data_IF_431818216799
#
_entry.id   IF_431818216799
#
_cell.length_a   1.000
_cell.length_b   1.000
_cell.length_c   1.000
_cell.angle_alpha   90.00
_cell.angle_beta   90.00
_cell.angle_gamma   90.00
#
_symmetry.space_group_name_H-M   'P 1'
#
loop_
_entity.id
_entity.type
_entity.pdbx_description
1 polymer ?
#
# COMPACT_ATOMS: atom_id res chain seq x y z
N UNK A 1 -2.58 5.95 -5.24
CA UNK A 1 -1.89 5.51 -4.44
C UNK A 1 -0.45 6.03 -4.47
N UNK A 2 0.31 6.40 -3.84
CA UNK A 2 1.53 7.04 -3.77
C UNK A 2 2.56 5.46 -2.89
N UNK A 3 3.35 5.10 -3.63
CA UNK A 3 4.01 3.56 -3.78
C UNK A 3 5.83 4.07 -3.13
N UNK A 4 6.28 4.05 -2.46
CA UNK A 4 7.79 4.42 -2.18
C UNK A 4 8.27 3.37 -2.41
N UNK A 5 9.11 2.86 -3.39
CA UNK A 5 9.89 1.74 -3.41
C UNK A 5 11.52 1.93 -3.41
N UNK A 6 12.03 1.15 -2.18
CA UNK A 6 12.96 1.36 -1.81
C UNK A 6 13.85 0.17 -2.24
N UNK A 7 14.64 0.54 -3.59
CA UNK A 7 15.60 -0.65 -4.12
C UNK A 7 16.85 -0.84 -3.55
N UNK A 8 17.69 -1.65 -2.82
CA UNK A 8 18.58 -1.86 -3.00
C UNK A 8 19.40 -2.89 -4.08
N UNK A 9 20.69 -2.03 -4.88
CA UNK A 9 20.93 -3.03 -5.86
C UNK A 9 22.34 -4.07 -5.73
N UNK A 10 21.85 -5.00 -6.45
CA UNK A 10 23.62 -5.88 -6.51
C UNK A 10 24.36 -4.89 -7.07
N UNK A 11 25.06 -4.70 -6.80
CA UNK A 11 26.57 -4.18 -6.80
C UNK A 11 27.37 -4.89 -8.07
N UNK A 12 27.09 -5.11 -9.58
CA UNK A 12 27.94 -6.22 -10.82
C UNK A 12 27.67 -5.52 -11.81
N UNK A 13 28.61 -3.93 -12.00
CA UNK A 13 29.01 -3.16 -13.01
C UNK A 13 29.44 -2.33 -12.77
N UNK A 14 31.35 -2.45 -12.40
CA UNK A 14 31.82 -1.36 -12.41
C UNK A 14 33.10 -0.79 -13.27
N UNK A 15 32.12 0.61 -13.93
CA UNK A 15 33.55 1.39 -14.74
C UNK A 15 34.83 1.68 -13.59
N UNK A 16 36.02 1.03 -14.39
CA UNK A 16 37.20 1.54 -14.05
C UNK A 16 37.31 2.63 -13.99
N UNK A 17 38.12 3.26 -12.81
CA UNK A 17 38.67 4.71 -12.44
C UNK A 17 39.78 4.38 -11.11
N UNK A 18 41.16 5.14 -11.29
CA UNK A 18 42.31 5.03 -11.17
C UNK A 18 42.32 6.14 -9.67
N UNK A 19 42.96 5.16 -8.78
CA UNK A 19 44.14 5.63 -7.76
C UNK A 19 43.95 6.59 -6.99
N UNK A 20 44.67 6.46 -5.94
CA UNK A 20 45.07 7.47 -4.67
C UNK A 20 44.25 8.81 -3.80
N UNK A 21 44.11 8.19 -2.63
CA UNK A 21 44.55 8.78 -1.15
C UNK A 21 43.91 8.05 -0.26
N UNK A 22 44.73 7.50 1.30
CA UNK A 22 44.26 7.07 2.18
C UNK A 22 44.75 8.02 3.35
N UNK A 23 43.96 7.72 4.50
CA UNK A 23 42.80 7.88 5.30
C UNK A 23 42.64 8.89 6.45
N UNK A 24 41.88 9.57 6.94
CA UNK A 24 41.76 9.91 8.39
C UNK A 24 40.21 9.92 8.81
N UNK A 25 40.53 9.02 9.53
CA UNK A 25 39.52 8.47 10.64
C UNK A 25 38.09 9.18 11.35
N UNK A 26 36.66 8.73 10.64
CA UNK A 26 35.57 8.73 11.56
C UNK A 26 34.66 7.62 11.54
N UNK A 27 35.44 6.29 12.72
CA UNK A 27 34.61 5.39 12.78
C UNK A 27 32.80 5.19 13.34
N UNK A 28 32.25 5.61 12.18
CA UNK A 28 30.86 4.95 12.62
C UNK A 28 31.42 3.91 11.66
N UNK A 29 31.19 2.36 12.71
CA UNK A 29 31.29 0.98 11.83
C UNK A 29 30.28 1.21 11.27
N UNK A 30 30.47 0.15 9.67
CA UNK A 30 29.18 0.04 8.78
C UNK A 30 28.66 -0.99 9.42
N UNK A 31 27.46 -0.93 9.53
CA UNK A 31 26.50 -2.34 9.67
C UNK A 31 26.70 -2.93 8.93
N UNK A 32 27.26 -3.92 9.19
CA UNK A 32 27.36 -5.27 8.45
C UNK A 32 26.79 -5.71 7.17
N UNK A 33 25.40 -5.10 6.37
CA UNK A 33 24.90 -5.82 5.52
C UNK A 33 24.99 -6.98 5.01
N UNK A 34 24.59 -8.25 5.68
CA UNK A 34 24.78 -9.59 5.60
C UNK A 34 24.81 -9.92 4.27
N UNK A 35 25.00 -9.76 3.08
CA UNK A 35 24.81 -10.31 1.92
C UNK A 35 24.37 -11.66 2.00
N UNK A 36 23.15 -11.79 1.73
CA UNK A 36 22.51 -13.21 1.63
C UNK A 36 22.74 -13.39 0.34
N UNK A 37 23.95 -14.99 0.20
CA UNK A 37 24.32 -15.47 -0.81
C UNK A 37 23.03 -15.90 -1.21
N UNK A 38 22.29 -15.97 -2.57
CA UNK A 38 20.44 -16.74 -2.94
C UNK A 38 21.48 -18.07 -3.01
N UNK A 39 19.87 -18.75 -2.14
CA UNK A 39 19.96 -20.27 -2.07
C UNK A 39 19.48 -20.45 -3.19
N UNK A 40 20.02 -21.89 -3.36
CA UNK A 40 19.12 -22.87 -4.21
C UNK A 40 17.28 -22.85 -4.55
N UNK A 41 16.89 -22.89 -3.54
CA UNK A 41 15.93 -23.03 -3.06
C UNK A 41 14.63 -21.72 -3.42
N UNK A 42 15.73 -20.29 -3.75
CA UNK A 42 15.18 -19.05 -4.11
C UNK A 42 15.35 -19.12 -5.78
N UNK A 43 15.64 -20.09 -6.27
CA UNK A 43 15.79 -19.95 -8.04
C UNK A 43 14.21 -20.52 -8.44
N UNK A 44 14.07 -19.18 -9.63
CA UNK A 44 12.73 -19.44 -10.09
C UNK A 44 12.81 -20.75 -10.85
N UNK A 45 11.86 -21.72 -10.57
CA UNK A 45 11.43 -23.09 -11.36
C UNK A 45 9.72 -22.85 -11.55
N UNK A 46 9.82 -23.72 -12.76
CA UNK A 46 8.46 -24.52 -13.80
C UNK A 46 8.14 -22.58 -14.63
N UNK A 47 6.83 -23.31 -15.11
CA UNK A 47 6.30 -22.53 -16.45
C UNK A 47 5.70 -21.16 -15.82
N UNK A 48 5.76 -20.89 -14.46
CA UNK A 48 5.25 -19.53 -14.05
C UNK A 48 3.81 -19.47 -13.58
N UNK A 49 3.03 -21.21 -13.29
CA UNK A 49 1.87 -21.33 -13.32
C UNK A 49 1.64 -21.19 -11.59
N UNK A 50 0.55 -21.24 -10.86
CA UNK A 50 0.08 -21.41 -9.51
C UNK A 50 1.10 -22.85 -8.89
N UNK A 51 1.32 -23.36 -9.30
CA UNK A 51 2.65 -24.53 -8.91
C UNK A 51 4.04 -24.28 -8.77
N UNK A 52 4.31 -23.24 -9.93
CA UNK A 52 5.49 -22.81 -10.42
C UNK A 52 5.83 -22.07 -9.46
N UNK A 53 7.71 -22.06 -8.67
CA UNK A 53 8.14 -21.38 -7.71
C UNK A 53 9.09 -20.01 -8.23
N UNK A 54 8.38 -18.68 -7.87
CA UNK A 54 9.05 -17.70 -8.52
C UNK A 54 10.45 -16.98 -8.14
N UNK A 55 11.12 -17.70 -7.32
CA UNK A 55 12.16 -17.22 -6.11
C UNK A 55 11.64 -16.21 -5.24
N UNK A 56 10.71 -15.65 -5.08
CA UNK A 56 9.98 -14.67 -4.29
C UNK A 56 9.27 -15.30 -3.39
N UNK A 57 9.94 -15.02 -1.52
CA UNK A 57 9.63 -15.12 -0.17
C UNK A 57 9.15 -14.14 0.11
N UNK A 58 7.72 -13.41 0.08
CA UNK A 58 7.14 -11.89 0.39
C UNK A 58 7.02 -12.22 1.54
N UNK A 59 6.88 -11.51 2.79
CA UNK A 59 6.29 -10.94 3.82
C UNK A 59 5.30 -10.14 3.42
N UNK A 60 3.97 -9.88 3.66
CA UNK A 60 3.07 -8.95 3.04
C UNK A 60 2.60 -8.36 4.29
N UNK A 61 2.29 -7.61 5.45
CA UNK A 61 2.31 -7.01 6.09
C UNK A 61 1.04 -6.34 5.58
N UNK A 62 -0.44 -6.65 6.71
CA UNK A 62 -1.98 -6.12 6.07
C UNK A 62 -2.18 -6.89 4.92
N UNK A 63 -1.97 -7.95 4.69
CA UNK A 63 -2.49 -9.41 3.49
C UNK A 63 -3.67 -9.20 3.48
N UNK A 64 -4.79 -8.75 2.45
CA UNK A 64 -5.71 -9.21 2.20
C UNK A 64 -6.27 -9.72 0.96
N UNK A 65 -4.95 -9.94 -0.26
CA UNK A 65 -4.93 -9.69 -1.48
C UNK A 65 -4.38 -11.36 -1.85
N UNK A 66 -4.63 -11.74 -2.98
CA UNK A 66 -4.35 -12.54 -4.01
C UNK A 66 -2.50 -12.21 -4.38
N UNK A 67 -1.61 -13.36 -3.84
CA UNK A 67 -0.48 -13.36 -5.40
C UNK A 67 -0.07 -14.64 -5.33
N UNK A 68 0.55 -15.05 -6.34
CA UNK A 68 1.16 -16.64 -6.78
C UNK A 68 2.45 -17.10 -6.50
N UNK A 69 3.18 -16.73 -5.47
CA UNK A 69 4.49 -16.78 -5.14
C UNK A 69 4.51 -17.24 -3.48
N UNK A 70 5.28 -17.17 -2.52
CA UNK A 70 5.31 -17.77 -1.34
C UNK A 70 5.12 -16.73 -0.44
N UNK A 71 4.09 -16.35 0.09
CA UNK A 71 4.18 -15.19 0.78
C UNK A 71 3.82 -16.04 2.56
N UNK A 72 4.31 -14.86 3.25
CA UNK A 72 3.97 -15.25 4.62
C UNK A 72 3.22 -13.99 4.69
N UNK A 73 2.33 -14.37 5.75
CA UNK A 73 0.85 -13.58 5.68
C UNK A 73 1.11 -13.37 7.39
N UNK A 74 1.57 -11.99 7.65
CA UNK A 74 1.81 -11.45 9.22
C UNK A 74 0.01 -11.05 9.65
N UNK A 75 -0.60 -11.90 10.36
CA UNK A 75 -2.07 -11.67 10.84
C UNK A 75 -2.02 -11.44 12.27
N UNK A 76 -3.46 -10.53 12.58
CA UNK A 76 -3.98 -9.94 13.92
C UNK A 76 -5.31 -10.14 14.60
N UNK A 77 -5.86 -10.78 13.31
CA UNK A 77 -7.40 -11.00 13.19
C UNK A 77 -7.54 -12.78 13.70
N UNK A 78 -8.80 -12.82 13.71
CA UNK A 78 -8.91 -14.37 13.98
C UNK A 78 -8.68 -15.22 12.43
N UNK A 79 -7.93 -16.45 13.14
CA UNK A 79 -7.26 -17.05 11.70
C UNK A 79 -9.02 -17.23 11.02
N UNK A 80 -9.82 -17.63 11.37
CA UNK A 80 -11.42 -17.44 10.46
C UNK A 80 -11.28 -16.65 9.27
N UNK A 81 -10.79 -15.22 9.48
CA UNK A 81 -11.08 -14.10 8.70
C UNK A 81 -10.22 -14.53 7.66
N UNK A 82 -9.24 -15.53 7.77
CA UNK A 82 -7.74 -16.09 6.77
C UNK A 82 -7.77 -16.54 5.53
N UNK A 83 -8.86 -17.38 6.39
CA UNK A 83 -9.73 -18.75 5.75
C UNK A 83 -9.53 -18.74 3.80
N UNK A 84 -10.22 -17.86 3.83
CA UNK A 84 -10.24 -17.69 1.96
C UNK A 84 -8.92 -17.37 1.64
N UNK A 85 -7.67 -16.76 1.82
CA UNK A 85 -6.57 -16.81 1.19
C UNK A 85 -6.00 -18.32 1.37
N UNK A 86 -6.43 -19.16 1.95
CA UNK A 86 -5.69 -20.65 1.69
C UNK A 86 -5.93 -21.16 0.63
N UNK A 87 -7.26 -20.95 -0.39
CA UNK A 87 -7.14 -20.91 -1.51
C UNK A 87 -6.21 -20.35 -2.39
N UNK A 88 -5.80 -19.74 -2.78
CA UNK A 88 -5.28 -18.22 -3.20
C UNK A 88 -4.00 -18.72 -3.81
N UNK A 89 -3.15 -19.85 -2.74
CA UNK A 89 -1.67 -20.38 -3.00
C UNK A 89 -1.66 -22.06 -3.16
N UNK A 90 -0.98 -22.59 -3.96
CA UNK A 90 -0.51 -23.65 -3.54
C UNK A 90 -0.08 -24.76 -2.82
N UNK A 91 0.01 -25.74 -2.03
CA UNK A 91 0.22 -26.25 -0.53
C UNK A 91 1.33 -25.84 -0.35
N UNK A 92 2.15 -25.22 0.83
CA UNK A 92 3.04 -24.65 1.29
C UNK A 92 3.50 -23.06 0.83
N UNK A 93 2.82 -22.83 -0.54
CA UNK A 93 3.12 -21.25 -0.59
C UNK A 93 2.90 -20.57 0.77
N UNK A 94 1.48 -20.28 0.95
CA UNK A 94 0.99 -19.01 2.32
C UNK A 94 1.15 -20.09 3.34
N UNK A 95 2.17 -18.68 4.27
CA UNK A 95 2.32 -19.67 5.38
C UNK A 95 1.42 -18.19 6.59
N UNK A 96 1.11 -18.78 7.23
CA UNK A 96 0.07 -17.70 8.56
C UNK A 96 0.50 -17.21 10.04
N UNK A 97 1.30 -15.97 9.85
CA UNK A 97 1.86 -16.36 11.21
C UNK A 97 1.05 -14.89 11.98
N UNK A 98 1.07 -15.45 13.24
CA UNK A 98 0.37 -14.46 14.35
C UNK A 98 1.45 -13.51 14.41
N UNK A 99 1.83 -12.16 14.78
CA UNK A 99 2.57 -10.98 14.75
C UNK A 99 1.75 -10.38 15.54
N UNK A 100 2.38 -9.45 16.45
CA UNK A 100 1.77 -7.87 17.18
C UNK A 100 2.59 -6.77 17.03
N UNK A 101 2.30 -5.72 16.42
CA UNK A 101 2.76 -4.79 16.24
C UNK A 101 4.04 -3.95 17.51
N UNK A 102 3.53 -4.23 18.99
CA UNK A 102 4.41 -3.56 19.43
C UNK A 102 5.47 -4.75 20.33
N UNK A 103 5.59 -6.17 19.69
CA UNK A 103 6.51 -6.45 19.91
C UNK A 103 7.53 -6.93 18.51
N UNK A 104 8.57 -6.28 18.77
CA UNK A 104 9.73 -6.68 17.85
C UNK A 104 10.17 -7.55 17.21
N UNK A 105 10.26 -9.08 18.47
CA UNK A 105 10.79 -10.54 18.23
C UNK A 105 9.71 -10.82 17.04
N UNK A 106 8.24 -10.75 17.34
CA UNK A 106 7.15 -11.01 16.21
C UNK A 106 7.32 -10.53 14.98
N UNK A 107 7.65 -9.45 14.76
CA UNK A 107 8.31 -8.40 13.16
C UNK A 107 9.27 -9.32 12.76
N UNK A 108 10.66 -9.60 13.70
CA UNK A 108 11.72 -10.34 13.21
C UNK A 108 11.33 -11.98 13.11
N UNK A 109 10.83 -12.54 13.67
CA UNK A 109 10.06 -14.16 13.10
C UNK A 109 9.45 -13.67 12.05
N UNK A 110 8.96 -13.05 11.26
CA UNK A 110 7.85 -12.83 10.22
C UNK A 110 8.54 -12.97 8.97
N UNK A 111 10.09 -12.13 9.34
CA UNK A 111 10.79 -11.45 8.10
C UNK A 111 12.06 -12.46 7.68
N UNK A 112 12.60 -13.06 8.81
CA UNK A 112 13.16 -13.84 8.84
C UNK A 112 13.84 -14.61 7.66
N UNK A 113 12.66 -15.38 6.97
CA UNK A 113 12.85 -15.86 6.20
C UNK A 113 12.37 -15.33 4.94
N UNK A 114 12.00 -13.70 4.72
CA UNK A 114 11.95 -13.43 3.21
C UNK A 114 12.69 -12.91 2.89
N UNK A 115 13.22 -12.29 1.31
CA UNK A 115 13.55 -11.19 0.81
C UNK A 115 12.59 -10.30 -0.07
N UNK A 116 11.60 -10.43 0.07
CA UNK A 116 10.91 -9.06 0.08
C UNK A 116 9.66 -8.37 1.32
N UNK A 117 9.78 -7.40 1.33
CA UNK A 117 9.12 -6.69 2.84
C UNK A 117 7.97 -6.39 2.15
N UNK A 118 6.67 -6.01 2.09
CA UNK A 118 5.72 -5.49 1.52
C UNK A 118 5.00 -4.89 3.02
N UNK A 119 4.76 -3.38 3.02
CA UNK A 119 3.88 -3.30 3.48
C UNK A 119 2.62 -2.34 3.43
N UNK A 120 1.28 -2.93 3.62
CA UNK A 120 0.30 -2.32 3.56
C UNK A 120 -0.61 -2.45 4.83
N UNK A 121 -0.04 -2.52 6.37
CA UNK A 121 -0.63 -2.11 7.20
C UNK A 121 -1.43 -0.23 7.30
N UNK A 122 -2.33 -0.43 7.12
CA UNK A 122 -3.49 0.78 7.62
C UNK A 122 -4.70 0.71 8.27
N UNK A 123 -5.15 1.87 8.52
CA UNK A 123 -6.53 1.95 9.46
C UNK A 123 -7.32 3.60 8.65
N UNK A 124 -8.49 3.36 8.27
CA UNK A 124 -8.84 4.59 7.87
C UNK A 124 -9.50 5.15 8.93
N UNK A 125 -9.77 4.36 10.22
CA UNK A 125 -10.18 5.36 11.30
C UNK A 125 -9.70 5.17 12.36
N UNK A 126 -9.06 5.96 13.56
CA UNK A 126 -8.34 5.41 14.79
C UNK A 126 -9.35 4.40 15.75
N UNK A 127 -8.22 3.81 15.96
CA UNK A 127 -9.19 3.10 17.54
C UNK A 127 -8.59 2.85 18.80
N UNK A 128 -9.22 3.08 19.35
CA UNK A 128 -8.82 3.13 20.81
C UNK A 128 -7.37 2.85 20.93
N UNK A 129 -6.92 1.26 20.96
CA UNK A 129 -5.48 0.30 20.98
C UNK A 129 -4.52 1.09 20.18
N UNK A 130 -5.02 1.77 18.59
CA UNK A 130 -4.09 2.05 17.60
C UNK A 130 -4.01 3.59 17.26
N UNK A 131 -3.02 4.39 17.59
CA UNK A 131 -3.51 5.57 17.07
C UNK A 131 -3.00 5.98 15.65
N UNK A 132 -3.18 6.78 14.71
CA UNK A 132 -2.48 6.71 13.29
C UNK A 132 -1.09 7.04 13.67
N UNK A 133 -0.54 7.59 14.78
CA UNK A 133 0.94 7.82 14.99
C UNK A 133 1.31 6.20 14.94
N UNK A 134 0.60 5.43 15.70
CA UNK A 134 1.25 4.27 15.87
C UNK A 134 1.32 3.10 14.36
N UNK A 135 0.21 3.37 13.76
CA UNK A 135 -0.17 2.92 12.63
C UNK A 135 0.34 2.93 11.47
N UNK A 136 0.80 4.64 11.19
CA UNK A 136 1.70 5.05 10.47
C UNK A 136 2.97 5.40 10.74
N UNK A 137 3.37 5.68 11.45
CA UNK A 137 5.01 6.23 11.62
C UNK A 137 5.85 5.47 12.87
N UNK A 138 5.41 4.31 13.50
CA UNK A 138 5.89 3.76 14.59
C UNK A 138 6.22 2.38 14.02
N UNK A 139 5.15 1.45 13.61
CA UNK A 139 5.05 0.13 13.19
C UNK A 139 5.64 0.07 11.65
N UNK A 140 5.62 0.39 10.59
CA UNK A 140 6.81 0.63 9.58
C UNK A 140 8.18 1.28 9.51
N UNK A 141 8.19 2.36 10.63
CA UNK A 141 9.78 2.52 11.26
C UNK A 141 10.18 0.89 11.69
N UNK A 142 9.33 0.63 12.48
CA UNK A 142 10.25 -0.58 12.97
C UNK A 142 10.10 -2.24 12.41
N UNK A 143 9.68 -1.88 11.50
CA UNK A 143 9.58 -3.13 10.31
C UNK A 143 10.66 -3.28 9.16
N UNK A 144 10.79 -1.46 8.81
CA UNK A 144 11.87 -1.46 8.05
C UNK A 144 13.59 -1.47 8.83
N UNK A 145 13.16 -1.09 10.14
CA UNK A 145 14.40 -1.65 10.90
C UNK A 145 14.84 -2.97 10.69
N UNK A 146 14.03 -3.75 11.27
CA UNK A 146 13.81 -5.01 11.56
C UNK A 146 13.98 -5.76 9.92
N UNK A 147 13.86 -5.35 8.64
CA UNK A 147 13.99 -5.99 7.69
C UNK A 147 15.71 -5.38 7.35
N UNK A 148 15.81 -4.23 7.92
CA UNK A 148 17.63 -4.17 7.67
C UNK A 148 18.80 -5.13 8.16
N UNK A 149 17.96 -5.23 9.32
CA UNK A 149 18.77 -5.90 9.99
C UNK A 149 18.91 -7.42 9.95
N UNK A 150 17.37 -7.91 9.17
CA UNK A 150 17.54 -9.25 8.32
C UNK A 150 18.73 -9.45 7.01
N UNK A 151 18.64 -8.24 6.55
CA UNK A 151 19.40 -7.79 5.26
C UNK A 151 18.72 -8.43 4.02
N UNK A 152 17.22 -7.75 4.09
CA UNK A 152 16.36 -7.67 3.43
C UNK A 152 17.06 -6.81 1.78
N UNK A 153 16.65 -7.87 0.63
CA UNK A 153 16.81 -6.94 -0.49
C UNK A 153 15.92 -5.66 -0.61
N UNK A 154 15.13 -5.89 -1.00
CA UNK A 154 13.79 -5.26 -1.15
C UNK A 154 12.83 -5.06 -0.42
N UNK A 155 12.11 -3.83 -0.08
CA UNK A 155 11.71 -3.17 1.09
C UNK A 155 10.76 -1.88 0.35
N UNK A 156 8.86 -2.22 0.41
CA UNK A 156 8.41 -1.71 -0.06
C UNK A 156 7.36 -1.06 0.93
N UNK A 157 6.49 -0.16 0.84
CA UNK A 157 5.92 1.00 1.50
C UNK A 157 4.92 1.50 0.86
N UNK A 158 3.76 1.36 0.69
CA UNK A 158 2.57 1.76 0.53
C UNK A 158 1.94 3.24 1.23
N UNK A 159 2.32 4.18 0.61
CA UNK A 159 1.53 5.60 1.23
C UNK A 159 0.26 6.36 0.15
N UNK A 160 -0.13 7.36 0.10
CA UNK A 160 -1.06 8.01 -0.23
C UNK A 160 -0.87 9.02 -1.23
N UNK A 161 -1.38 9.16 -2.27
CA UNK A 161 -0.52 10.15 -3.54
C UNK A 161 -1.13 11.44 -2.63
N UNK A 162 -2.19 12.24 -2.01
CA UNK A 162 -2.09 13.73 -1.65
C UNK A 162 -1.51 13.34 0.19
N UNK A 163 -0.51 12.15 0.18
CA UNK A 163 0.32 12.68 2.12
C UNK A 163 1.04 14.17 1.71
N UNK A 164 0.39 14.84 2.41
CA UNK A 164 1.13 16.12 2.77
C UNK A 164 1.12 16.55 3.94
N UNK A 165 1.91 16.93 4.79
CA UNK A 165 2.17 17.27 5.72
C UNK A 165 1.46 18.86 6.62
N UNK A 166 0.88 19.55 5.38
CA UNK A 166 -0.08 20.53 5.56
C UNK A 166 -1.45 19.91 5.46
N UNK A 167 -1.45 18.98 5.56
CA UNK A 167 -2.92 18.51 4.77
C UNK A 167 -4.28 18.92 6.14
N UNK A 168 -5.38 18.56 5.77
CA UNK A 168 -5.93 19.01 6.89
C UNK A 168 -6.00 17.23 7.71
N UNK A 169 -6.39 16.75 7.07
CA UNK A 169 -6.63 15.07 7.67
C UNK A 169 -5.24 14.84 8.24
N UNK A 170 -5.58 14.21 9.77
CA UNK A 170 -4.67 13.15 10.18
C UNK A 170 -3.83 12.43 9.39
N UNK A 171 -4.71 11.42 8.76
CA UNK A 171 -4.70 10.32 7.88
C UNK A 171 -3.45 10.53 7.38
N UNK A 172 -3.41 11.49 6.14
CA UNK A 172 -2.36 11.92 5.21
C UNK A 172 -1.71 12.98 5.80
N UNK A 173 -1.28 13.54 6.77
CA UNK A 173 -0.41 13.95 7.56
C UNK A 173 0.70 12.82 7.96
N UNK A 174 0.12 11.66 8.37
CA UNK A 174 0.91 10.93 9.53
C UNK A 174 1.69 10.23 8.24
N UNK A 175 1.29 10.17 7.36
CA UNK A 175 0.99 9.19 6.39
C UNK A 175 2.85 9.93 5.61
N UNK A 176 2.76 11.21 5.74
CA UNK A 176 3.97 11.98 4.85
C UNK A 176 4.88 11.77 5.83
N UNK A 177 4.80 11.73 7.64
CA UNK A 177 6.15 11.68 8.54
C UNK A 177 6.79 10.17 8.18
N UNK A 178 5.73 9.48 7.94
CA UNK A 178 6.50 7.98 7.68
C UNK A 178 7.17 7.83 6.32
N UNK A 179 6.38 8.45 5.21
CA UNK A 179 8.02 8.72 4.37
C UNK A 179 8.88 9.33 4.41
N UNK A 180 8.71 10.44 5.29
CA UNK A 180 9.84 11.28 5.19
C UNK A 180 10.97 10.74 5.92
N UNK A 181 10.68 9.66 7.46
CA UNK A 181 11.35 8.93 7.92
C UNK A 181 12.01 7.97 7.51
N UNK A 182 11.50 7.39 6.21
CA UNK A 182 11.77 6.11 5.70
C UNK A 182 12.71 6.98 4.49
N UNK A 183 12.45 7.96 3.92
CA UNK A 183 14.01 8.44 3.20
C UNK A 183 14.62 9.16 4.22
N UNK A 184 14.59 9.47 5.32
CA UNK A 184 15.68 10.02 5.94
C UNK A 184 16.49 8.82 6.55
N UNK A 185 16.20 7.51 6.66
CA UNK A 185 16.48 6.10 6.62
C UNK A 185 17.63 5.86 5.42
N UNK A 186 16.62 5.93 4.50
CA UNK A 186 17.51 5.80 2.88
C UNK A 186 18.89 6.50 2.78
N UNK A 187 18.66 8.01 3.05
CA UNK A 187 19.32 8.77 3.08
C UNK A 187 20.60 8.90 3.24
N UNK A 188 20.94 8.09 4.77
CA UNK A 188 21.81 7.71 5.67
C UNK A 188 22.73 6.25 4.75
N UNK A 189 21.68 5.40 4.15
CA UNK A 189 22.56 4.83 3.19
C UNK A 189 22.85 4.68 2.10
N UNK A 190 23.96 4.43 1.61
CA UNK A 190 24.82 4.62 0.41
C UNK A 190 24.40 3.75 -0.64
N UNK A 191 23.90 2.69 -0.21
CA UNK A 191 22.86 1.49 -1.21
C UNK A 191 21.68 1.40 -1.94
N UNK A 192 20.62 3.11 -1.01
CA UNK A 192 19.54 2.42 -1.04
C UNK A 192 19.08 3.38 -2.75
N UNK A 193 18.92 2.94 -3.95
CA UNK A 193 18.20 3.58 -4.45
C UNK A 193 16.13 3.65 -4.72
N UNK A 194 16.39 4.70 -4.02
CA UNK A 194 14.96 5.05 -3.50
C UNK A 194 13.78 5.41 -4.14
N UNK A 195 13.26 4.65 -5.44
CA UNK A 195 12.27 5.57 -6.27
C UNK A 195 11.05 5.56 -5.57
N UNK A 196 10.49 6.65 -5.67
CA UNK A 196 8.81 6.94 -5.61
C UNK A 196 8.13 6.76 -6.68
N UNK A 197 7.00 6.22 -6.73
CA UNK A 197 5.62 5.73 -7.50
C UNK A 197 4.76 6.71 -7.45
N UNK A 198 3.97 6.96 -8.44
CA UNK A 198 2.95 8.16 -8.28
C UNK A 198 1.70 6.93 -8.81
N UNK A 199 1.13 6.34 -8.31
CA UNK A 199 0.45 5.54 -9.09
C UNK A 199 -1.16 5.89 -9.25
N UNK A 200 -1.43 6.21 -10.45
CA UNK A 200 -2.66 7.23 -10.79
C UNK A 200 -3.63 6.85 -12.14
N UNK A 201 -4.77 6.60 -11.67
CA UNK A 201 -5.53 6.15 -12.90
C UNK A 201 -5.86 6.45 -14.04
N UNK A 202 -6.12 6.11 -15.35
CA UNK A 202 -5.87 7.17 -16.42
C UNK A 202 -6.54 8.27 -16.73
N UNK A 203 -7.65 8.11 -16.02
CA UNK A 203 -8.92 9.29 -16.13
C UNK A 203 -9.29 10.18 -14.38
N UNK A 204 -9.09 11.65 -14.82
CA UNK A 204 -9.71 12.12 -13.86
C UNK A 204 -11.12 12.47 -13.74
N UNK A 205 -11.55 12.30 -12.68
CA UNK A 205 -13.25 12.93 -12.48
C UNK A 205 -13.38 13.91 -11.58
N UNK A 206 -14.29 14.97 -11.68
CA UNK A 206 -15.32 15.68 -10.33
C UNK A 206 -15.68 14.38 -9.24
N UNK A 207 -15.90 14.98 -7.96
CA UNK A 207 -16.24 14.48 -7.34
C UNK A 207 -17.88 13.66 -7.12
N UNK A 208 -18.17 15.13 -7.62
CA UNK A 208 -20.19 15.15 -8.24
C UNK A 208 -20.32 14.11 -9.13
N UNK A 209 -19.17 14.39 -10.25
CA UNK A 209 -19.92 13.59 -11.78
C UNK A 209 -19.51 12.47 -11.56
N UNK A 210 -18.78 12.18 -10.48
CA UNK A 210 -18.14 10.13 -10.21
C UNK A 210 -19.43 9.73 -9.26
N UNK A 211 -19.96 10.35 -7.93
CA UNK A 211 -20.80 10.05 -7.65
C UNK A 211 -22.24 9.80 -8.57
N UNK A 212 -22.67 10.57 -9.23
CA UNK A 212 -23.67 10.67 -10.25
C UNK A 212 -23.46 9.32 -11.00
N UNK A 213 -22.60 8.92 -11.29
CA UNK A 213 -21.77 7.72 -12.25
C UNK A 213 -21.95 6.75 -11.57
N UNK A 214 -21.63 6.49 -10.14
CA UNK A 214 -21.80 5.62 -9.52
C UNK A 214 -23.15 5.12 -8.75
N UNK A 215 -24.44 5.95 -8.81
CA UNK A 215 -25.48 5.89 -8.74
C UNK A 215 -26.38 5.44 -10.17
N UNK A 216 -25.64 5.94 -11.32
CA UNK A 216 -26.12 5.65 -12.48
C UNK A 216 -26.06 4.12 -12.43
N UNK A 217 -24.84 3.87 -12.80
CA UNK A 217 -24.63 2.03 -12.97
C UNK A 217 -25.28 1.40 -11.58
N UNK A 218 -25.22 1.88 -10.22
CA UNK A 218 -26.19 1.15 -9.19
C UNK A 218 -28.05 0.86 -9.42
N UNK A 219 -28.21 1.81 -10.56
CA UNK A 219 -29.69 2.49 -10.62
C UNK A 219 -30.22 2.59 -10.04
N UNK A 220 -29.59 3.77 -8.82
CA UNK A 220 -30.39 4.17 -7.94
C UNK A 220 -30.95 5.68 -8.11
N UNK A 221 -31.96 6.33 -7.14
CA UNK A 221 -31.82 7.42 -7.51
C UNK A 221 -31.01 8.25 -6.81
N UNK A 222 -30.43 9.13 -7.25
CA UNK A 222 -29.41 10.15 -6.82
C UNK A 222 -29.87 11.45 -6.46
N UNK A 223 -30.14 11.90 -5.33
CA UNK A 223 -30.62 13.47 -4.83
C UNK A 223 -29.44 14.40 -3.99
N UNK A 224 -28.28 14.74 -5.13
CA UNK A 224 -27.44 15.38 -4.09
C UNK A 224 -27.83 16.89 -3.69
N UNK A 225 -27.43 16.99 -2.64
CA UNK A 225 -27.63 18.33 -1.58
C UNK A 225 -26.60 18.99 -1.07
N UNK A 226 -26.37 19.95 -1.21
CA UNK A 226 -25.22 20.93 -0.60
C UNK A 226 -25.12 20.79 1.18
N UNK A 227 -23.86 20.01 1.58
CA UNK A 227 -24.36 20.12 2.94
C UNK A 227 -22.73 21.19 3.55
N UNK A 228 -22.85 22.06 4.54
CA UNK A 228 -21.89 22.58 4.80
C UNK A 228 -20.63 21.81 5.53
N UNK A 229 -19.61 21.73 5.34
CA UNK A 229 -18.58 21.04 6.26
C UNK A 229 -18.79 21.00 7.39
N UNK A 230 -19.10 21.70 8.33
CA UNK A 230 -18.92 21.87 9.69
C UNK A 230 -20.39 21.07 10.13
N UNK A 231 -21.18 21.40 9.24
CA UNK A 231 -22.46 20.34 9.60
C UNK A 231 -21.86 18.73 9.59
N UNK A 232 -21.13 18.61 8.36
CA UNK A 232 -20.90 17.11 7.50
C UNK A 232 -19.72 16.85 8.86
N UNK A 233 -18.87 17.84 9.89
CA UNK A 233 -18.02 17.16 10.61
C UNK A 233 -18.58 16.96 12.37
N UNK A 234 -19.99 17.29 12.22
CA UNK A 234 -20.64 17.15 13.31
C UNK A 234 -21.52 15.64 13.50
N UNK A 235 -22.17 15.49 12.22
CA UNK A 235 -22.39 14.21 11.78
C UNK A 235 -21.51 13.11 11.86
N UNK A 236 -20.25 13.30 11.24
CA UNK A 236 -19.54 12.45 11.51
C UNK A 236 -18.81 12.20 12.88
N UNK A 237 -18.88 12.93 13.61
CA UNK A 237 -18.05 12.78 14.82
C UNK A 237 -19.13 11.98 15.63
N UNK A 238 -21.14 11.89 15.29
CA UNK A 238 -21.74 11.32 16.05
C UNK A 238 -21.38 9.88 15.82
N UNK A 239 -20.97 9.22 14.29
CA UNK A 239 -20.88 8.35 13.48
C UNK A 239 -19.39 7.84 14.93
N UNK A 240 -18.19 8.39 14.91
CA UNK A 240 -17.93 8.10 15.83
C UNK A 240 -17.68 7.78 16.96
N UNK A 241 -18.22 7.81 17.38
CA UNK A 241 -18.53 7.72 18.73
C UNK A 241 -19.37 6.01 19.16
N UNK A 242 -19.35 5.28 18.03
CA UNK A 242 -19.46 4.23 18.15
C UNK A 242 -18.57 3.16 18.16
N UNK A 243 -18.55 1.89 18.99
CA UNK A 243 -17.17 1.25 19.09
C UNK A 243 -17.12 0.34 17.95
N UNK A 244 -18.00 0.31 17.11
CA UNK A 244 -18.10 -0.53 15.98
C UNK A 244 -17.44 -0.18 14.63
N UNK A 245 -16.94 -0.58 13.76
CA UNK A 245 -16.35 0.22 12.28
C UNK A 245 -17.16 0.97 11.83
N UNK A 246 -16.67 2.38 12.13
CA UNK A 246 -17.91 3.53 11.50
C UNK A 246 -17.77 3.78 10.09
N UNK A 247 -18.82 3.67 9.56
CA UNK A 247 -19.00 3.99 8.07
C UNK A 247 -18.15 5.43 7.80
N UNK A 248 -18.52 6.56 8.69
CA UNK A 248 -17.86 7.63 8.18
C UNK A 248 -17.01 8.29 9.37
N UNK A 249 -15.75 9.05 9.11
CA UNK A 249 -15.18 9.66 10.23
C UNK A 249 -15.32 10.84 9.55
N UNK A 250 -14.28 11.86 10.61
CA UNK A 250 -13.89 13.37 10.09
C UNK A 250 -12.92 13.16 9.09
N UNK A 251 -11.78 12.38 9.30
CA UNK A 251 -10.80 12.13 8.57
C UNK A 251 -11.25 11.77 7.07
N UNK A 252 -11.87 10.89 6.96
CA UNK A 252 -12.66 10.63 5.79
C UNK A 252 -13.16 11.52 5.34
N UNK A 253 -14.48 12.10 5.84
CA UNK A 253 -14.95 13.98 5.16
C UNK A 253 -14.03 14.70 4.60
N UNK A 254 -13.07 15.04 5.11
CA UNK A 254 -11.28 15.84 4.68
C UNK A 254 -10.84 14.90 3.53
N UNK A 255 -10.70 13.56 3.94
CA UNK A 255 -9.84 13.11 2.74
C UNK A 255 -10.87 12.83 1.17
N UNK A 256 -12.29 12.62 1.29
CA UNK A 256 -13.45 12.93 0.33
C UNK A 256 -12.97 14.11 -0.64
N UNK A 257 -13.24 14.81 0.53
CA UNK A 257 -12.83 16.54 -0.19
C UNK A 257 -11.50 17.09 -0.75
N UNK A 258 -10.80 16.48 -0.21
CA UNK A 258 -9.29 16.98 -1.00
C UNK A 258 -9.08 16.46 -2.04
N UNK A 259 -8.44 17.39 -3.06
CA UNK A 259 -8.22 17.30 -4.89
C UNK A 259 -7.14 16.70 -4.71
N UNK A 260 -6.54 15.21 -5.62
CA UNK A 260 -5.63 14.34 -6.50
C UNK A 260 -4.94 15.25 -6.84
N UNK A 261 -3.59 15.16 -6.18
CA UNK A 261 -2.70 16.23 -6.90
C UNK A 261 -1.78 15.30 -8.13
N UNK A 262 -1.30 15.91 -8.87
CA UNK A 262 -0.85 15.50 -10.49
C UNK A 262 1.09 15.53 -10.19
N UNK A 263 1.66 14.27 -10.26
CA UNK A 263 3.25 14.63 -9.91
C UNK A 263 3.73 14.30 -11.23
N UNK A 264 3.84 15.31 -12.48
CA UNK A 264 4.35 14.85 -13.78
C UNK A 264 5.90 14.17 -13.54
N UNK A 265 6.50 14.40 -12.33
CA UNK A 265 7.99 14.36 -12.53
C UNK A 265 8.16 12.85 -12.19
N UNK A 266 6.76 12.31 -11.60
CA UNK A 266 6.77 11.02 -10.61
C UNK A 266 6.79 9.87 -11.57
N UNK A 267 7.45 8.09 -11.38
CA UNK A 267 7.40 7.69 -12.56
C UNK A 267 5.79 6.82 -11.95
N UNK A 268 5.40 6.22 -12.93
CA UNK A 268 3.67 6.14 -13.14
C UNK A 268 3.52 4.47 -13.48
N UNK A 269 2.56 4.16 -13.75
CA UNK A 269 2.27 2.67 -13.86
C UNK A 269 3.79 2.57 -15.43
N UNK A 270 3.27 3.28 -16.53
CA UNK A 270 3.80 3.24 -17.41
C UNK A 270 5.62 2.45 -17.19
N UNK A 271 6.03 3.09 -16.26
CA UNK A 271 7.37 2.46 -16.25
C UNK A 271 7.47 0.62 -15.48
N UNK A 272 6.50 0.13 -14.78
CA UNK A 272 6.15 -0.76 -14.31
C UNK A 272 5.39 -2.24 -15.56
N UNK A 273 5.09 -1.04 -16.78
CA UNK A 273 4.65 -1.80 -17.78
C UNK A 273 3.23 -2.29 -17.73
N UNK A 274 2.34 -1.65 -16.74
CA UNK A 274 0.95 -2.31 -16.71
C UNK A 274 0.10 -0.56 -17.03
N UNK A 275 -0.83 -1.42 -18.08
CA UNK A 275 -1.73 -0.15 -18.36
C UNK A 275 -2.63 -0.47 -17.54
N UNK A 276 -3.13 0.67 -17.42
CA UNK A 276 -4.37 1.19 -15.55
C UNK A 276 -5.63 0.68 -16.61
N UNK A 277 -6.08 -0.01 -16.09
CA UNK A 277 -7.73 -0.16 -16.59
C UNK A 277 -8.64 1.22 -16.06
N UNK A 278 -9.33 1.61 -16.72
CA UNK A 278 -10.30 2.30 -16.62
C UNK A 278 -11.25 2.25 -15.45
N UNK A 279 -12.10 3.51 -14.90
CA UNK A 279 -13.15 3.03 -14.12
C UNK A 279 -14.71 1.98 -14.52
N UNK A 280 -14.83 2.82 -15.70
CA UNK A 280 -15.79 2.51 -16.86
C UNK A 280 -16.01 1.21 -16.58
N UNK A 281 -14.78 0.45 -16.99
CA UNK A 281 -14.68 -1.34 -17.63
C UNK A 281 -14.52 -1.89 -16.51
N UNK A 282 -14.23 -1.40 -14.75
CA UNK A 282 -14.17 -2.21 -13.68
C UNK A 282 -15.53 -1.56 -12.34
N UNK A 283 -16.33 -1.04 -13.31
CA UNK A 283 -17.20 -0.34 -11.98
C UNK A 283 -18.33 -1.41 -11.82
N UNK A 284 -18.82 -1.84 -12.73
CA UNK A 284 -20.15 -3.37 -12.83
C UNK A 284 -19.66 -4.55 -12.08
N UNK A 285 -18.11 -4.53 -11.89
CA UNK A 285 -18.06 -5.71 -10.93
C UNK A 285 -17.81 -5.82 -9.34
N UNK A 286 -17.90 -4.58 -9.22
CA UNK A 286 -17.99 -3.93 -7.81
C UNK A 286 -19.43 -3.76 -7.30
N UNK A 287 -20.11 -2.62 -8.29
CA UNK A 287 -21.83 -2.04 -7.65
C UNK A 287 -22.36 -3.39 -8.14
N UNK A 288 -22.69 -4.14 -9.08
CA UNK A 288 -23.39 -5.32 -9.19
C UNK A 288 -24.35 -5.65 -8.18
N UNK A 289 -23.62 -6.04 -7.19
CA UNK A 289 -24.25 -6.22 -5.76
C UNK A 289 -25.14 -5.09 -5.05
N UNK A 290 -25.09 -4.00 -5.39
CA UNK A 290 -26.07 -3.01 -4.81
C UNK A 290 -27.10 -2.76 -5.84
N UNK A 291 -27.45 -2.92 -7.06
CA UNK A 291 -28.13 -2.77 -8.25
C UNK A 291 -29.70 -3.33 -7.33
N UNK A 292 -30.75 -3.49 -8.00
CA UNK A 292 -32.05 -4.20 -7.45
C UNK A 292 -32.02 -5.06 -8.40
N UNK A 293 -32.97 -5.95 -7.96
CA UNK A 293 -33.16 -6.88 -8.93
C UNK A 293 -33.80 -7.37 -10.43
N UNK A 294 -34.68 -6.05 -10.55
CA UNK A 294 -34.93 -4.94 -11.74
C UNK A 294 -33.17 -5.07 -12.59
N UNK A 295 -32.55 -4.65 -12.23
CA UNK A 295 -31.30 -3.87 -12.86
C UNK A 295 -30.00 -4.54 -13.01
N UNK A 296 -30.29 -5.88 -11.84
CA UNK A 296 -28.46 -6.90 -12.00
C UNK A 296 -28.06 -7.46 -12.93
N UNK A 297 -29.12 -7.73 -14.12
CA UNK A 297 -28.71 -7.82 -15.60
C UNK A 297 -28.39 -7.52 -16.17
N UNK A 298 -28.83 -5.66 -16.08
CA UNK A 298 -28.89 -4.78 -16.71
C UNK A 298 -27.25 -4.75 -17.58
N UNK A 299 -26.65 -4.35 -18.72
CA UNK A 299 -25.25 -4.00 -19.62
C UNK A 299 -24.83 -3.08 -19.17
N UNK A 300 -23.67 -2.67 -19.17
CA UNK A 300 -22.84 -1.43 -18.45
C UNK A 300 -23.49 -0.30 -19.69
N UNK A 301 -23.07 -0.90 -21.29
CA UNK A 301 -23.24 -0.13 -22.48
C UNK A 301 -24.05 1.11 -22.06
N UNK A 302 -25.13 0.22 -21.36
CA UNK A 302 -26.65 1.27 -21.04
C UNK A 302 -26.49 2.83 -20.13
N UNK A 303 -25.06 2.92 -19.68
CA UNK A 303 -24.85 3.90 -18.34
C UNK A 303 -24.09 4.77 -18.96
N UNK A 304 -24.33 6.53 -18.98
CA UNK A 304 -23.59 6.90 -19.16
C UNK A 304 -22.08 7.27 -19.12
N UNK A 305 -20.84 7.16 -19.21
CA UNK A 305 -19.75 7.54 -18.50
C UNK A 305 -19.31 8.39 -18.23
N UNK A 306 -19.12 8.45 -16.66
CA UNK A 306 -18.56 9.76 -16.46
C UNK A 306 -17.57 10.81 -17.01
N UNK A 307 -17.97 12.60 -16.77
CA UNK A 307 -17.37 13.16 -16.92
C UNK A 307 -15.99 13.51 -16.92
N UNK A 308 -15.15 13.47 -17.52
CA UNK A 308 -13.52 13.36 -17.54
C UNK A 308 -13.23 14.82 -17.53
N UNK A 309 -12.06 15.34 -16.71
CA UNK A 309 -11.60 16.72 -16.35
C UNK A 309 -10.03 16.82 -16.24
N UNK A 310 -9.36 17.27 -17.20
CA UNK A 310 -7.50 17.40 -17.49
C UNK A 310 -6.93 18.47 -16.72
N UNK A 311 -7.55 19.16 -15.68
CA UNK A 311 -6.71 20.00 -15.15
C UNK A 311 -5.94 19.11 -13.45
#
# INVERSE_FOLDING_TARGET
MAAVVLVSRPASVLPRLSSACSPAVLAVGPVAVQHRQIHHALIPKGKGGRSSFSGIAATVFGATGRIGSQVVIPYRCDQYDLMYLRPMGDLGQIIFMEWDARDKESIKRAIAHSNVVINLVGKEWETSNYKYDDVFVTIPQQIAKASREAGISKFIHISHLNADIRSPSKYLRNKVVDVAKAIVNAIKDPDADGKTYALVGPNRYLLHDLVEYVYAVAHRPFLPYPLPRPLYHLVARLFEINPFEPWTTRDKVDRFHLTDMKYPDLPGFEELGITPSSLEQKAIEILRRHRGFRFLEAELSDTKPAKTVNY
#
